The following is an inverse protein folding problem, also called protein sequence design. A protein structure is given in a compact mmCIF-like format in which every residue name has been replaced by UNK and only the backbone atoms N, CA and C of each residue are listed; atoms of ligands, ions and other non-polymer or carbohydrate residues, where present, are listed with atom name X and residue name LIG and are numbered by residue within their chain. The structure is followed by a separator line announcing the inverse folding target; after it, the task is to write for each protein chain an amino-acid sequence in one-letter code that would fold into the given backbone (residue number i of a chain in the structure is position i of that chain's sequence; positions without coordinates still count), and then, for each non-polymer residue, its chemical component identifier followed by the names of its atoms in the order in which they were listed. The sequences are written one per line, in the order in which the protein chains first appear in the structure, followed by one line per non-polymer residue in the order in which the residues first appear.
data_IF_098321964039
#
_entry.id   IF_098321964039
#
_cell.length_a   1.000
_cell.length_b   1.000
_cell.length_c   1.000
_cell.angle_alpha   90.00
_cell.angle_beta   90.00
_cell.angle_gamma   90.00
#
_symmetry.space_group_name_H-M   'P 1'
#
loop_
_entity.id
_entity.type
_entity.pdbx_description
1 polymer ?
#
# COMPACT_ATOMS: atom_id res chain seq x y z
N UNK A 1 11.11 -16.84 24.82
CA UNK A 1 11.18 -18.52 24.31
C UNK A 1 9.64 -18.80 23.85
N UNK A 2 8.79 -18.49 24.59
CA UNK A 2 6.99 -18.33 24.37
C UNK A 2 6.90 -18.16 23.08
N UNK A 3 7.43 -16.78 22.51
CA UNK A 3 6.94 -15.89 21.35
C UNK A 3 7.67 -16.71 20.07
N UNK A 4 9.30 -16.48 20.05
CA UNK A 4 9.59 -17.60 19.31
C UNK A 4 8.98 -18.94 19.05
N UNK A 5 8.50 -19.48 19.53
CA UNK A 5 8.29 -21.19 19.69
C UNK A 5 6.47 -20.58 18.97
N UNK A 6 5.88 -19.86 19.33
CA UNK A 6 4.83 -19.76 18.49
C UNK A 6 5.10 -19.04 17.26
N UNK A 7 5.41 -18.05 17.01
CA UNK A 7 6.07 -17.50 15.61
C UNK A 7 6.59 -19.52 14.75
N UNK A 8 7.33 -20.24 15.38
CA UNK A 8 7.50 -21.27 14.94
C UNK A 8 7.28 -22.38 14.37
N UNK A 9 6.13 -22.44 15.03
CA UNK A 9 4.93 -23.17 14.97
C UNK A 9 3.55 -22.72 14.64
N UNK A 10 3.48 -21.60 14.64
CA UNK A 10 2.56 -21.06 13.27
C UNK A 10 3.32 -21.04 11.76
N UNK A 11 4.16 -20.91 11.67
CA UNK A 11 5.00 -20.59 10.11
C UNK A 11 5.27 -22.77 9.88
N UNK A 12 5.14 -23.60 10.70
CA UNK A 12 5.28 -24.79 10.24
C UNK A 12 3.86 -25.48 10.37
N UNK A 13 2.63 -25.09 10.89
CA UNK A 13 1.13 -25.62 10.78
C UNK A 13 1.23 -24.73 9.93
N UNK A 14 1.13 -23.61 9.07
CA UNK A 14 0.67 -23.60 7.74
C UNK A 14 0.45 -24.47 7.09
N UNK A 15 -1.06 -24.34 6.17
CA UNK A 15 -1.49 -25.54 5.10
C UNK A 15 -0.39 -24.84 4.31
N UNK A 16 0.18 -24.32 3.84
CA UNK A 16 1.06 -23.44 2.36
C UNK A 16 2.57 -24.21 3.44
N UNK A 17 2.60 -24.60 4.00
CA UNK A 17 4.27 -24.85 4.61
C UNK A 17 5.00 -26.05 3.53
N UNK A 18 6.78 -25.67 3.36
CA UNK A 18 7.13 -24.82 3.29
C UNK A 18 6.80 -23.33 2.45
N UNK A 19 6.05 -23.02 1.19
CA UNK A 19 5.78 -22.30 0.10
C UNK A 19 5.52 -21.14 0.42
N UNK A 20 5.21 -20.69 1.48
CA UNK A 20 4.50 -19.81 3.04
C UNK A 20 6.05 -18.95 3.05
N UNK A 21 7.44 -19.72 3.34
CA UNK A 21 8.76 -19.45 3.57
C UNK A 21 9.01 -18.44 2.73
N UNK A 22 8.85 -19.41 1.28
CA UNK A 22 9.41 -18.43 0.01
C UNK A 22 8.51 -17.48 -0.25
N UNK A 23 7.34 -17.41 0.09
CA UNK A 23 6.71 -16.35 -0.71
C UNK A 23 6.50 -15.21 0.63
N UNK A 24 6.92 -14.87 2.11
CA UNK A 24 7.47 -14.32 2.77
C UNK A 24 9.05 -14.05 2.24
N UNK A 25 9.37 -14.26 2.00
CA UNK A 25 10.83 -14.32 1.55
C UNK A 25 10.69 -13.13 0.31
N UNK A 26 9.94 -13.37 -0.73
CA UNK A 26 9.43 -12.59 -1.86
C UNK A 26 8.72 -11.31 -1.11
N UNK A 27 7.58 -11.37 -0.62
CA UNK A 27 7.05 -10.10 -0.12
C UNK A 27 8.01 -8.99 0.88
N UNK A 28 8.83 -9.98 1.78
CA UNK A 28 9.47 -9.20 2.56
C UNK A 28 10.63 -8.27 1.94
N UNK A 29 11.86 -9.19 1.59
CA UNK A 29 12.60 -8.99 0.76
C UNK A 29 12.93 -8.47 -0.69
N UNK A 30 12.03 -9.18 -1.78
CA UNK A 30 12.43 -8.89 -3.04
C UNK A 30 11.09 -7.97 -3.36
N UNK A 31 10.27 -7.84 -2.72
CA UNK A 31 9.26 -6.87 -3.31
C UNK A 31 9.44 -5.58 -2.16
N UNK A 32 9.53 -5.58 -0.74
CA UNK A 32 9.84 -4.80 -0.22
C UNK A 32 11.09 -3.94 0.25
N UNK A 33 12.01 -5.17 0.41
CA UNK A 33 13.77 -4.34 0.67
C UNK A 33 14.22 -3.71 -0.91
N UNK A 34 13.88 -4.93 -1.76
CA UNK A 34 14.57 -4.70 -2.92
C UNK A 34 14.20 -3.47 -3.96
N UNK A 35 12.64 -4.23 -3.71
CA UNK A 35 12.12 -3.40 -4.75
C UNK A 35 12.59 -2.92 -6.29
N UNK A 36 11.42 -3.96 -6.91
CA UNK A 36 11.56 -3.67 -8.35
C UNK A 36 11.42 -2.94 -9.24
N UNK A 37 10.91 -1.31 -8.83
CA UNK A 37 10.59 -0.33 -9.56
C UNK A 37 11.23 0.20 -10.77
N UNK A 38 12.68 -0.15 -10.99
CA UNK A 38 13.60 -0.09 -11.93
C UNK A 38 13.39 -0.78 -13.17
N UNK A 39 12.73 -1.69 -13.03
CA UNK A 39 12.47 -3.09 -13.87
C UNK A 39 11.40 -3.62 -14.31
N UNK A 40 10.44 -3.38 -13.53
CA UNK A 40 8.63 -3.29 -13.64
C UNK A 40 7.99 -2.55 -13.13
N UNK A 41 6.79 -2.25 -13.34
CA UNK A 41 5.38 -1.15 -12.53
C UNK A 41 5.02 -1.96 -11.75
N UNK A 42 5.63 -1.47 -10.53
CA UNK A 42 5.13 -1.76 -9.31
C UNK A 42 3.83 -0.63 -8.77
N UNK A 43 2.96 -1.70 -7.82
CA UNK A 43 2.50 -0.48 -6.94
C UNK A 43 2.80 0.86 -6.78
N UNK A 44 2.17 2.25 -6.87
CA UNK A 44 2.53 3.35 -6.40
C UNK A 44 3.09 3.29 -5.04
N UNK A 45 2.71 2.30 -4.48
CA UNK A 45 3.26 2.91 -2.48
C UNK A 45 4.33 2.16 -2.60
N UNK A 46 5.34 1.26 -3.89
CA UNK A 46 6.67 1.18 -3.79
C UNK A 46 7.57 2.21 -3.72
N UNK A 47 7.00 3.78 -3.78
CA UNK A 47 8.02 4.78 -4.68
C UNK A 47 8.09 5.64 -3.24
N UNK A 48 8.92 6.28 -2.88
CA UNK A 48 9.25 7.04 -2.32
C UNK A 48 7.91 8.30 -2.13
N UNK A 49 8.04 8.89 -0.86
CA UNK A 49 7.07 10.34 -0.92
C UNK A 49 7.98 11.65 -1.49
N UNK A 50 7.43 12.32 -2.02
CA UNK A 50 8.21 13.59 -1.87
C UNK A 50 7.92 14.31 -1.03
N UNK A 51 9.37 14.87 -0.53
CA UNK A 51 9.50 14.65 0.99
C UNK A 51 8.69 15.94 1.82
N UNK A 52 8.24 16.48 1.23
CA UNK A 52 7.07 17.81 1.46
C UNK A 52 5.58 16.75 1.86
N UNK A 53 5.35 16.13 1.11
CA UNK A 53 4.06 15.19 1.45
C UNK A 53 4.10 14.62 2.86
N UNK A 54 5.33 13.40 3.03
CA UNK A 54 5.76 13.10 4.18
C UNK A 54 5.16 13.76 4.86
N UNK A 55 5.58 15.06 5.55
CA UNK A 55 5.91 16.00 6.70
C UNK A 55 4.63 16.82 6.66
N UNK A 56 3.64 16.79 5.62
CA UNK A 56 2.37 17.63 5.58
C UNK A 56 1.56 16.38 6.11
N UNK A 57 1.61 14.96 5.51
CA UNK A 57 0.48 14.28 6.21
C UNK A 57 0.41 13.76 7.48
N UNK A 58 1.41 13.71 8.11
CA UNK A 58 1.75 13.18 9.61
C UNK A 58 1.97 14.80 10.43
N UNK A 59 2.26 15.54 10.29
CA UNK A 59 2.78 17.19 10.85
C UNK A 59 2.64 17.02 12.34
N UNK A 60 1.61 16.47 12.87
CA UNK A 60 1.20 16.55 14.44
C UNK A 60 2.18 15.70 14.74
N UNK A 61 1.97 14.41 14.50
CA UNK A 61 3.03 12.97 14.86
C UNK A 61 4.90 13.44 14.78
N UNK A 62 4.81 14.22 13.55
CA UNK A 62 6.81 14.48 13.38
C UNK A 62 6.69 15.57 14.48
N UNK A 63 6.03 16.58 14.62
CA UNK A 63 5.90 17.73 15.72
C UNK A 63 6.63 17.26 17.33
N UNK A 64 5.46 16.02 17.27
CA UNK A 64 5.43 15.67 18.94
C UNK A 64 6.21 14.98 19.09
N UNK A 65 7.04 14.05 17.94
CA UNK A 65 8.20 13.25 17.78
C UNK A 65 9.78 14.34 17.92
N UNK A 66 9.80 15.47 17.58
CA UNK A 66 10.62 16.46 17.33
C UNK A 66 11.01 16.63 18.72
N UNK A 67 9.80 16.98 19.53
CA UNK A 67 9.81 17.67 21.13
C UNK A 67 10.27 16.39 22.00
N UNK A 68 9.96 15.20 21.53
CA UNK A 68 10.46 13.95 22.40
C UNK A 68 11.48 13.95 22.28
N UNK A 69 12.36 14.01 20.50
CA UNK A 69 13.45 13.74 20.53
C UNK A 69 14.64 15.12 21.27
N UNK A 70 14.44 16.01 21.33
CA UNK A 70 15.01 16.84 22.09
C UNK A 70 14.60 16.89 23.66
N UNK A 71 13.87 16.00 23.88
CA UNK A 71 13.81 15.68 25.63
C UNK A 71 14.60 15.23 25.78
N UNK A 72 14.73 13.59 24.61
CA UNK A 72 15.85 12.63 24.80
C UNK A 72 17.32 12.47 24.73
N UNK A 73 17.56 13.79 24.09
CA UNK A 73 19.30 14.34 24.55
C UNK A 73 19.12 15.08 25.47
N UNK A 74 18.57 15.97 26.02
CA UNK A 74 18.48 16.21 27.79
C UNK A 74 18.43 15.62 28.96
N UNK A 75 17.97 14.01 28.35
CA UNK A 75 17.81 13.09 29.42
C UNK A 75 18.07 11.52 29.40
N UNK A 76 18.83 11.57 28.62
CA UNK A 76 19.52 10.77 28.05
C UNK A 76 19.94 9.31 28.87
N UNK A 77 20.72 10.19 30.42
CA UNK A 77 20.82 8.89 31.33
C UNK A 77 19.36 8.67 31.96
N UNK A 78 17.99 9.14 31.98
CA UNK A 78 17.22 8.66 32.70
C UNK A 78 16.11 7.82 31.40
N UNK A 79 17.03 7.35 30.45
CA UNK A 79 15.81 6.67 29.54
C UNK A 79 16.45 5.23 29.34
N UNK A 80 15.40 4.22 29.32
CA UNK A 80 15.42 2.75 29.45
C UNK A 80 16.10 2.13 28.23
N UNK A 81 16.07 0.54 28.20
CA UNK A 81 16.57 0.14 26.77
C UNK A 81 15.02 0.39 26.21
N UNK A 82 13.86 0.28 26.38
CA UNK A 82 12.60 0.31 26.16
C UNK A 82 12.82 1.40 25.18
N UNK A 83 12.74 2.69 25.40
CA UNK A 83 12.57 3.80 25.20
C UNK A 83 13.82 3.74 23.55
N UNK A 84 15.20 3.48 24.00
CA UNK A 84 16.44 3.66 22.82
C UNK A 84 15.90 2.52 21.99
N UNK A 85 15.07 1.24 22.31
CA UNK A 85 14.84 0.47 21.54
C UNK A 85 13.81 0.63 20.17
N UNK A 86 12.44 1.48 20.89
CA UNK A 86 11.83 2.30 19.86
C UNK A 86 11.70 3.39 19.54
N UNK A 87 12.99 4.33 19.74
CA UNK A 87 13.53 5.12 18.87
C UNK A 87 14.76 4.64 17.62
N UNK A 88 15.16 3.88 17.92
CA UNK A 88 16.05 3.09 17.13
C UNK A 88 15.24 2.28 16.25
N UNK A 89 14.02 1.71 16.22
CA UNK A 89 13.27 1.31 15.64
C UNK A 89 11.95 2.36 14.31
N UNK A 90 11.69 4.10 15.11
CA UNK A 90 11.52 4.60 14.50
C UNK A 90 12.40 5.27 13.40
N UNK A 91 13.50 5.28 14.02
CA UNK A 91 15.11 5.59 12.41
C UNK A 91 14.67 4.66 11.48
N UNK A 92 14.98 3.37 11.91
CA UNK A 92 15.07 2.17 11.26
C UNK A 92 13.68 2.51 10.21
N UNK A 93 11.98 2.66 10.26
CA UNK A 93 11.16 2.59 9.68
C UNK A 93 11.45 4.05 9.01
N UNK A 94 11.70 5.07 9.55
CA UNK A 94 11.83 5.91 9.30
C UNK A 94 12.88 6.40 7.86
N UNK A 95 13.94 5.42 7.92
CA UNK A 95 14.87 5.51 6.80
C UNK A 95 14.43 4.49 5.09
N UNK A 96 13.16 3.66 5.90
CA UNK A 96 12.86 2.66 5.24
C UNK A 96 11.46 3.54 4.36
N UNK A 97 10.55 4.86 5.03
CA UNK A 97 9.77 5.02 4.72
C UNK A 97 10.40 6.26 4.09
N UNK A 98 11.80 6.60 3.66
CA UNK A 98 12.47 7.82 2.95
C UNK A 98 12.34 6.58 1.85
N UNK A 99 12.45 5.19 1.71
CA UNK A 99 12.51 4.25 0.43
C UNK A 99 11.35 4.41 -0.08
N UNK A 100 10.06 3.80 0.44
CA UNK A 100 9.09 3.02 -0.02
C UNK A 100 7.78 3.91 0.84
N UNK A 101 6.55 4.67 0.66
CA UNK A 101 5.28 4.79 0.76
C UNK A 101 5.40 4.15 2.07
N UNK A 102 4.67 2.93 1.79
CA UNK A 102 4.40 1.65 2.13
C UNK A 102 5.13 1.51 3.58
N UNK A 103 6.01 2.18 3.92
CA UNK A 103 6.39 1.45 5.47
C UNK A 103 5.88 2.84 6.61
N UNK A 104 5.02 3.84 5.86
CA UNK A 104 4.85 5.12 6.60
C UNK A 104 4.01 4.48 7.68
N UNK A 105 3.20 3.24 8.21
CA UNK A 105 2.05 2.57 8.62
C UNK A 105 3.24 1.68 9.27
N UNK A 106 4.18 1.49 9.64
CA UNK A 106 4.89 1.35 10.44
C UNK A 106 5.60 2.07 11.25
N UNK A 107 6.24 3.48 10.24
CA UNK A 107 6.47 4.61 11.14
C UNK A 107 5.56 5.35 11.90
N UNK A 108 4.58 5.36 11.97
CA UNK A 108 3.88 6.39 12.58
C UNK A 108 3.66 6.17 13.45
N UNK A 109 2.96 5.05 14.06
CA UNK A 109 2.94 3.55 15.46
C UNK A 109 4.06 3.84 15.81
N UNK A 110 5.52 3.44 15.24
CA UNK A 110 6.72 4.14 16.18
C UNK A 110 6.91 5.33 16.66
N UNK A 111 6.48 6.19 15.46
CA UNK A 111 6.77 7.64 15.83
C UNK A 111 6.06 8.05 17.82
N UNK A 112 4.49 7.38 17.22
CA UNK A 112 4.26 7.97 18.43
C UNK A 112 4.44 7.36 19.73
N UNK A 113 5.06 6.27 19.77
CA UNK A 113 5.32 5.33 20.85
C UNK A 113 6.44 5.39 21.03
N UNK A 114 7.46 5.80 20.48
CA UNK A 114 8.57 6.29 21.15
C UNK A 114 8.54 7.08 21.73
N UNK A 115 7.47 8.34 21.40
CA UNK A 115 7.61 9.79 21.80
C UNK A 115 6.56 9.62 23.12
N UNK A 116 6.26 9.02 23.42
CA UNK A 116 5.12 8.48 24.64
C UNK A 116 6.12 8.01 25.80
N UNK A 117 7.02 7.26 25.15
CA UNK A 117 7.94 6.64 26.05
C UNK A 117 9.07 7.72 26.30
N UNK A 118 9.43 8.14 25.69
CA UNK A 118 10.83 9.04 26.18
C UNK A 118 10.09 10.46 26.78
N UNK A 119 9.09 10.99 26.64
CA UNK A 119 8.45 11.74 27.40
C UNK A 119 7.92 11.75 28.72
N UNK A 120 7.37 10.09 28.63
CA UNK A 120 7.87 9.56 30.33
C UNK A 120 8.58 9.41 30.88
N UNK A 121 9.83 9.18 30.19
CA UNK A 121 10.81 8.92 31.45
C UNK A 121 11.46 10.26 31.25
N UNK A 122 11.80 10.92 29.98
CA UNK A 122 12.32 12.43 30.42
C UNK A 122 11.76 13.46 31.73
N UNK A 123 10.53 13.41 31.89
CA UNK A 123 9.81 14.10 32.39
C UNK A 123 9.68 13.34 33.94
N UNK A 124 10.00 14.32 35.32
CA UNK A 124 10.27 13.59 36.31
C UNK A 124 8.67 12.84 36.86
N UNK A 125 8.23 12.84 37.72
CA UNK A 125 6.99 12.52 38.78
C UNK A 125 6.14 13.56 39.23
N UNK A 126 7.17 14.72 39.04
CA UNK A 126 6.59 16.17 39.42
C UNK A 126 6.69 17.03 37.81
N UNK A 127 6.17 16.36 36.65
CA UNK A 127 5.89 17.26 35.24
C UNK A 127 4.56 17.92 35.72
N UNK A 128 3.25 16.40 35.60
CA UNK A 128 2.52 17.39 36.00
C UNK A 128 2.46 18.71 37.07
N UNK A 129 2.82 18.89 37.98
CA UNK A 129 3.68 19.98 38.96
C UNK A 129 3.79 21.19 37.99
N UNK A 130 5.19 20.80 37.61
CA UNK A 130 5.94 22.03 36.97
C UNK A 130 5.39 22.61 35.60
N UNK A 131 4.50 22.09 34.81
CA UNK A 131 3.43 22.28 33.93
C UNK A 131 2.71 23.00 34.68
N UNK A 132 1.71 22.28 35.37
CA UNK A 132 1.18 23.25 36.11
C UNK A 132 0.97 24.44 36.46
N UNK A 133 2.64 24.43 37.32
CA UNK A 133 3.05 26.14 37.72
C UNK A 133 3.28 26.80 36.59
N UNK A 134 3.76 26.50 35.41
CA UNK A 134 4.31 27.44 34.54
C UNK A 134 2.92 28.05 33.65
N UNK A 135 2.13 26.74 33.11
CA UNK A 135 0.81 27.41 33.06
C UNK A 135 0.20 28.61 33.97
N UNK A 136 -0.15 28.22 35.08
CA UNK A 136 -0.60 28.99 36.02
C UNK A 136 -0.18 30.14 36.52
N UNK A 137 1.57 30.39 36.70
CA UNK A 137 2.44 31.74 36.50
C UNK A 137 2.00 32.17 35.07
N UNK A 138 1.78 32.10 33.98
CA UNK A 138 1.67 32.41 32.47
C UNK A 138 0.19 33.32 32.53
N UNK A 139 -0.70 31.81 32.91
CA UNK A 139 -2.23 32.49 32.95
C UNK A 139 -1.91 34.06 34.29
N UNK A 140 -1.69 33.75 35.02
CA UNK A 140 -1.61 35.13 36.29
C UNK A 140 -1.26 36.51 35.81
N UNK A 141 -0.02 36.05 35.13
CA UNK A 141 0.82 37.05 35.07
C UNK A 141 0.61 37.73 32.92
N UNK A 142 -0.19 36.90 32.47
CA UNK A 142 -0.88 37.30 31.03
C UNK A 142 -1.84 36.79 30.62
N UNK A 143 -2.82 36.73 31.01
CA UNK A 143 -4.18 36.27 30.91
C UNK A 143 -4.44 36.16 29.44
N UNK A 144 -4.27 37.47 28.93
CA UNK A 144 -4.88 37.56 27.60
C UNK A 144 -3.56 36.66 26.42
N UNK A 145 -2.96 36.67 26.43
CA UNK A 145 -1.99 36.13 25.82
C UNK A 145 -2.03 34.37 26.20
N UNK A 146 -2.62 34.18 27.14
CA UNK A 146 -2.79 32.93 27.32
C UNK A 146 -4.09 32.38 26.80
N UNK A 147 -4.94 33.39 26.53
CA UNK A 147 -6.58 32.77 25.96
C UNK A 147 -6.14 33.06 24.34
N UNK A 148 -5.37 33.68 24.05
CA UNK A 148 -4.95 33.75 22.40
C UNK A 148 -4.34 32.69 22.34
N UNK A 149 -3.34 32.07 23.00
CA UNK A 149 -2.54 31.00 22.42
C UNK A 149 -3.13 29.87 22.42
N UNK A 150 -3.97 29.62 23.70
CA UNK A 150 -5.30 28.74 23.81
C UNK A 150 -6.14 28.40 22.43
N UNK A 151 -6.91 29.47 22.28
CA UNK A 151 -7.68 29.26 21.09
C UNK A 151 -6.66 29.41 19.95
N UNK A 152 -5.44 29.58 19.68
CA UNK A 152 -5.01 29.94 18.30
C UNK A 152 -4.47 27.97 18.60
N UNK A 153 -3.95 27.35 19.40
CA UNK A 153 -3.87 25.83 19.22
C UNK A 153 -4.74 25.11 18.85
N UNK A 154 -6.38 25.70 19.72
CA UNK A 154 -7.26 24.77 19.61
C UNK A 154 -8.01 25.09 18.19
N UNK A 155 -8.06 26.77 17.56
CA UNK A 155 -8.00 26.15 16.67
C UNK A 155 -7.24 25.75 15.15
N UNK A 156 -5.50 25.81 15.34
CA UNK A 156 -4.76 24.91 14.41
C UNK A 156 -5.05 23.79 14.58
N UNK A 157 -5.08 22.58 15.61
CA UNK A 157 -5.56 21.27 15.51
C UNK A 157 -6.81 21.26 14.79
N UNK A 158 -7.96 22.35 15.31
CA UNK A 158 -9.25 22.19 14.81
C UNK A 158 -9.28 21.83 13.23
N UNK A 159 -8.39 22.57 12.67
CA UNK A 159 -8.65 22.99 10.97
C UNK A 159 -7.72 21.87 10.50
N UNK A 160 -6.32 21.57 11.44
CA UNK A 160 -6.10 20.60 10.52
C UNK A 160 -7.00 18.77 10.89
N UNK A 161 -7.52 18.75 11.81
CA UNK A 161 -8.04 17.35 12.20
C UNK A 161 -9.63 17.13 11.10
N UNK A 162 -10.26 18.80 11.29
CA UNK A 162 -11.27 18.57 9.85
C UNK A 162 -10.26 18.79 8.48
N UNK A 163 -8.97 19.13 8.24
CA UNK A 163 -8.93 19.10 6.68
C UNK A 163 -8.75 17.46 6.85
N UNK A 164 -8.25 16.47 7.75
CA UNK A 164 -7.76 15.28 7.45
C UNK A 164 -8.78 14.56 7.20
N UNK A 165 -9.79 14.85 8.31
CA UNK A 165 -11.38 14.06 8.25
C UNK A 165 -12.03 14.24 6.89
N UNK A 166 -11.51 15.46 6.48
CA UNK A 166 -12.51 15.84 4.97
C UNK A 166 -11.88 14.99 3.82
N UNK A 167 -10.46 14.76 3.68
CA UNK A 167 -9.45 14.24 2.78
C UNK A 167 -10.09 12.63 3.08
N UNK A 168 -9.64 12.01 4.04
CA UNK A 168 -9.98 10.40 4.17
C UNK A 168 -11.54 10.03 4.21
N UNK A 169 -12.59 11.28 4.04
CA UNK A 169 -13.94 10.90 3.69
C UNK A 169 -13.83 11.35 1.99
N UNK A 170 -13.57 12.20 1.65
CA UNK A 170 -12.89 11.97 -0.01
C UNK A 170 -12.15 11.17 -0.54
N UNK A 171 -11.34 10.50 -0.25
CA UNK A 171 -10.45 9.29 -0.50
C UNK A 171 -11.35 8.07 -0.40
N UNK A 172 -12.29 7.79 0.69
CA UNK A 172 -13.21 7.07 0.82
C UNK A 172 -14.09 6.99 -0.07
N UNK A 173 -14.67 8.40 -0.36
CA UNK A 173 -15.68 8.11 -1.31
C UNK A 173 -15.15 7.64 -2.74
N UNK A 174 -14.19 7.95 -2.82
CA UNK A 174 -13.60 7.53 -4.31
C UNK A 174 -13.07 5.63 -4.48
N UNK A 175 -13.37 5.41 -3.30
CA UNK A 175 -12.24 4.11 -2.88
C UNK A 175 -13.32 3.63 -3.97
N UNK A 176 -12.69 2.00 -4.28
CA UNK A 176 -12.51 1.01 -5.35
C UNK A 176 -14.62 0.61 -5.51
N UNK A 177 -15.22 0.42 -6.40
CA UNK A 177 -16.36 0.07 -6.69
C UNK A 177 -16.80 -1.49 -6.36
N UNK A 178 -17.38 -1.71 -5.23
CA UNK A 178 -17.15 -3.27 -4.94
C UNK A 178 -18.08 -3.51 -6.09
N UNK A 179 -18.61 -3.24 -7.10
CA UNK A 179 -19.44 -4.05 -7.50
C UNK A 179 -18.54 -3.90 -9.24
N UNK A 180 -17.18 -3.71 -8.99
CA UNK A 180 -16.52 -3.40 -10.37
C UNK A 180 -16.42 -4.92 -11.19
N UNK A 181 -16.12 -4.87 -12.03
CA UNK A 181 -16.44 -6.03 -13.41
C UNK A 181 -17.21 -7.11 -12.37
N UNK A 182 -18.46 -7.02 -12.05
CA UNK A 182 -19.58 -8.09 -11.75
C UNK A 182 -20.06 -8.31 -12.67
N UNK A 183 -20.36 -7.90 -13.83
CA UNK A 183 -21.12 -8.19 -14.83
C UNK A 183 -20.36 -9.26 -15.86
N UNK A 184 -18.86 -8.43 -15.96
CA UNK A 184 -17.82 -9.14 -16.89
C UNK A 184 -17.66 -10.34 -16.06
N UNK A 185 -17.47 -10.39 -15.11
CA UNK A 185 -16.80 -11.84 -14.22
C UNK A 185 -18.02 -13.14 -14.54
N UNK A 186 -18.72 -12.42 -14.30
CA UNK A 186 -20.34 -13.04 -14.57
C UNK A 186 -20.58 -13.61 -15.76
N UNK A 187 -20.25 -13.13 -16.65
CA UNK A 187 -20.05 -13.56 -18.10
C UNK A 187 -19.01 -14.19 -18.37
N UNK A 188 -17.98 -14.36 -17.57
CA UNK A 188 -16.93 -15.04 -18.24
C UNK A 188 -17.05 -16.30 -17.51
N UNK A 189 -17.94 -16.28 -16.11
CA UNK A 189 -17.80 -17.65 -15.19
C UNK A 189 -19.08 -18.48 -16.08
N UNK A 190 -20.74 -17.93 -16.62
CA UNK A 190 -21.05 -18.59 -17.79
C UNK A 190 -20.48 -19.15 -18.85
N UNK A 191 -20.20 -18.35 -19.67
CA UNK A 191 -19.75 -18.69 -21.42
C UNK A 191 -17.56 -18.71 -21.56
N UNK A 192 -17.32 -19.50 -20.51
CA UNK A 192 -16.19 -20.31 -20.13
C UNK A 192 -15.79 -21.78 -19.62
N UNK A 193 -14.88 -22.37 -19.67
CA UNK A 193 -14.80 -23.40 -19.19
C UNK A 193 -14.54 -23.39 -17.67
N UNK A 194 -14.45 -24.79 -16.58
CA UNK A 194 -13.87 -24.65 -15.38
C UNK A 194 -11.83 -24.41 -15.83
N UNK A 195 -12.02 -23.34 -14.54
CA UNK A 195 -9.91 -23.21 -14.87
C UNK A 195 -9.91 -22.76 -16.32
N UNK A 196 -10.26 -22.34 -17.11
CA UNK A 196 -10.10 -21.93 -18.42
C UNK A 196 -9.06 -20.22 -17.62
N UNK A 197 -7.96 -19.99 -18.08
CA UNK A 197 -7.46 -19.18 -18.00
C UNK A 197 -8.05 -17.59 -18.90
N UNK A 198 -7.94 -16.98 -17.92
CA UNK A 198 -8.88 -15.05 -18.87
C UNK A 198 -7.50 -14.35 -19.02
N UNK A 199 -6.87 -13.64 -19.99
CA UNK A 199 -5.87 -12.74 -20.56
C UNK A 199 -6.88 -11.27 -19.91
N UNK A 200 -6.52 -10.66 -18.75
CA UNK A 200 -6.54 -9.62 -17.91
C UNK A 200 -5.78 -8.93 -18.59
N UNK A 201 -5.64 -7.64 -18.03
CA UNK A 201 -5.44 -6.38 -19.21
C UNK A 201 -4.18 -5.84 -17.70
N UNK A 202 -4.42 -6.03 -16.68
CA UNK A 202 -4.11 -5.46 -15.38
C UNK A 202 -3.83 -6.33 -14.27
N UNK A 203 -3.21 -6.16 -12.98
CA UNK A 203 -2.54 -6.83 -11.74
C UNK A 203 -3.59 -6.65 -10.88
N UNK A 204 -4.04 -5.35 -11.23
CA UNK A 204 -5.11 -4.56 -10.07
C UNK A 204 -6.54 -5.14 -10.50
N UNK A 205 -6.93 -5.67 -11.71
CA UNK A 205 -8.24 -6.33 -12.00
C UNK A 205 -8.14 -7.86 -11.26
N UNK A 206 -7.09 -8.43 -11.26
CA UNK A 206 -7.30 -9.75 -10.45
C UNK A 206 -8.72 -9.63 -8.89
N UNK A 207 -8.29 -9.02 -8.15
CA UNK A 207 -9.12 -9.21 -6.81
C UNK A 207 -10.53 -9.41 -6.97
N UNK A 208 -11.33 -8.22 -8.00
CA UNK A 208 -12.36 -7.65 -8.05
C UNK A 208 -13.09 -8.75 -8.94
N UNK A 209 -11.89 -9.34 -9.77
CA UNK A 209 -12.48 -10.72 -10.90
C UNK A 209 -12.88 -11.71 -10.10
N UNK A 210 -11.32 -12.59 -8.96
CA UNK A 210 -11.49 -12.94 -8.58
C UNK A 210 -12.86 -13.37 -7.43
N UNK A 211 -13.02 -12.38 -6.97
CA UNK A 211 -14.27 -12.32 -5.82
C UNK A 211 -15.33 -12.71 -6.17
N UNK A 212 -15.51 -12.45 -7.74
CA UNK A 212 -16.92 -12.35 -8.42
C UNK A 212 -17.01 -13.69 -9.43
N UNK A 213 -15.40 -14.39 -9.70
CA UNK A 213 -15.51 -15.73 -10.27
C UNK A 213 -13.86 -16.28 -10.19
N UNK A 214 -14.40 -17.08 -9.40
CA UNK A 214 -13.06 -17.93 -8.90
C UNK A 214 -13.40 -18.98 -9.68
N UNK A 215 -14.41 -19.53 -10.51
CA UNK A 215 -13.93 -20.21 -11.68
C UNK A 215 -13.20 -20.30 -12.67
N UNK A 216 -12.89 -19.32 -13.08
CA UNK A 216 -11.61 -19.04 -13.87
C UNK A 216 -10.11 -18.74 -13.08
N UNK A 217 -9.56 -18.82 -14.32
CA UNK A 217 -8.19 -18.70 -13.75
C UNK A 217 -7.11 -17.40 -14.40
N UNK A 218 -6.53 -16.53 -13.71
CA UNK A 218 -6.02 -15.03 -14.30
C UNK A 218 -4.48 -15.25 -14.81
N UNK A 219 -4.14 -14.84 -15.41
CA UNK A 219 -2.69 -14.64 -15.95
C UNK A 219 -1.77 -13.85 -14.84
N UNK A 220 -1.83 -12.77 -14.20
CA UNK A 220 -1.10 -12.05 -12.79
C UNK A 220 -2.27 -11.97 -11.95
N UNK A 221 -2.02 -11.57 -11.15
CA UNK A 221 -2.90 -11.42 -9.63
C UNK A 221 -1.68 -10.78 -8.52
N UNK A 222 -2.41 -9.61 -7.51
CA UNK A 222 -1.22 -9.26 -6.89
C UNK A 222 0.10 -8.35 -7.38
N UNK A 223 1.14 -8.44 -6.63
CA UNK A 223 2.40 -7.65 -7.38
C UNK A 223 2.72 -8.18 -8.54
N UNK A 224 3.26 -7.33 -9.80
CA UNK A 224 3.48 -7.95 -11.43
C UNK A 224 5.21 -8.53 -10.60
N UNK A 225 5.73 -8.60 -9.84
CA UNK A 225 6.95 -9.06 -9.35
C UNK A 225 6.90 -10.77 -9.32
N UNK A 226 5.58 -11.18 -9.15
CA UNK A 226 5.40 -12.63 -8.50
C UNK A 226 6.00 -13.01 -10.08
N UNK A 227 5.10 -12.59 -11.58
CA UNK A 227 5.10 -12.75 -12.72
C UNK A 227 6.69 -12.73 -13.53
N UNK A 228 6.76 -11.39 -13.19
CA UNK A 228 8.73 -11.42 -13.73
C UNK A 228 9.85 -12.39 -13.00
N UNK A 229 9.41 -12.91 -11.47
CA UNK A 229 10.37 -13.75 -11.25
C UNK A 229 9.89 -15.35 -11.67
N UNK A 230 8.44 -15.50 -11.92
CA UNK A 230 8.35 -16.61 -12.72
C UNK A 230 8.91 -16.74 -14.07
N UNK A 231 8.86 -16.21 -14.87
CA UNK A 231 9.30 -16.11 -16.30
C UNK A 231 9.28 -14.55 -16.69
N UNK A 232 10.48 -14.01 -16.83
CA UNK A 232 10.99 -12.77 -17.34
C UNK A 232 10.49 -12.34 -18.80
N UNK A 233 10.37 -13.27 -19.15
CA UNK A 233 10.08 -13.32 -21.05
C UNK A 233 8.86 -12.89 -20.95
N UNK A 234 8.32 -14.06 -20.18
CA UNK A 234 6.43 -13.81 -20.29
C UNK A 234 6.25 -12.39 -19.90
N UNK A 235 6.05 -12.08 -18.56
CA UNK A 235 6.47 -11.05 -17.90
C UNK A 235 6.53 -9.79 -19.17
N UNK A 236 7.60 -9.84 -19.53
CA UNK A 236 7.57 -8.56 -20.53
C UNK A 236 7.05 -8.82 -21.96
N UNK A 237 6.81 -9.90 -22.23
CA UNK A 237 5.88 -9.92 -23.24
C UNK A 237 4.33 -9.80 -23.17
N UNK A 238 3.71 -10.07 -21.96
CA UNK A 238 2.85 -9.28 -21.29
C UNK A 238 2.59 -7.78 -21.27
N UNK A 239 3.21 -7.32 -20.69
CA UNK A 239 3.58 -5.95 -20.64
C UNK A 239 3.51 -5.10 -22.00
N UNK A 240 4.28 -5.44 -23.25
CA UNK A 240 4.13 -4.95 -24.40
C UNK A 240 2.76 -5.43 -25.15
N UNK A 241 1.93 -6.64 -24.71
CA UNK A 241 1.03 -6.65 -25.24
C UNK A 241 -0.18 -5.85 -24.50
N UNK A 242 0.04 -5.89 -23.34
CA UNK A 242 -1.38 -5.05 -22.67
C UNK A 242 -1.35 -3.51 -22.90
N UNK A 243 0.05 -2.99 -22.32
CA UNK A 243 0.27 -1.26 -22.98
C UNK A 243 -0.10 -1.43 -24.95
N UNK A 244 -0.05 -2.54 -25.71
CA UNK A 244 -0.42 -1.86 -26.83
C UNK A 244 0.98 -1.69 -27.61
N UNK A 245 2.12 -1.93 -26.92
CA UNK A 245 3.24 -1.80 -28.16
C UNK A 245 3.60 -2.54 -28.71
N UNK A 246 2.73 -3.62 -28.80
CA UNK A 246 3.24 -4.94 -29.44
C UNK A 246 1.49 -5.68 -29.72
N UNK A 247 1.77 -5.52 -31.22
CA UNK A 247 0.69 -5.99 -32.20
C UNK A 247 0.75 -7.35 -32.73
N UNK A 248 2.36 -7.63 -32.71
CA UNK A 248 2.62 -8.84 -34.11
C UNK A 248 2.32 -10.15 -33.27
N UNK A 249 1.53 -11.27 -34.01
CA UNK A 249 0.92 -12.15 -34.14
C UNK A 249 0.34 -12.55 -32.00
N UNK A 250 -0.43 -11.54 -32.04
CA UNK A 250 -1.24 -11.35 -30.70
C UNK A 250 -1.68 -12.75 -30.19
N UNK A 251 -2.25 -12.98 -31.83
CA UNK A 251 -3.59 -14.12 -31.61
C UNK A 251 -2.20 -15.71 -30.78
N UNK A 252 -1.66 -15.91 -31.81
CA UNK A 252 -0.46 -16.88 -31.03
C UNK A 252 -0.14 -16.91 -29.63
N UNK A 253 0.41 -15.71 -29.46
CA UNK A 253 0.80 -14.85 -28.12
C UNK A 253 -0.10 -15.34 -26.74
N UNK A 254 -1.52 -15.03 -26.88
CA UNK A 254 -2.68 -14.90 -25.78
C UNK A 254 -2.84 -16.81 -25.79
N UNK A 255 -3.01 -17.35 -26.88
CA UNK A 255 -3.40 -18.19 -27.13
C UNK A 255 -2.47 -19.41 -27.07
N UNK A 256 -1.07 -19.48 -26.67
CA UNK A 256 -0.15 -20.83 -27.05
C UNK A 256 0.69 -20.26 -25.66
N UNK A 257 1.30 -18.90 -25.56
CA UNK A 257 2.01 -18.40 -25.07
C UNK A 257 1.97 -18.10 -23.39
N UNK A 258 0.19 -17.84 -23.10
CA UNK A 258 -0.42 -17.46 -22.43
C UNK A 258 -1.52 -18.28 -21.82
N UNK A 259 -1.81 -19.10 -23.03
CA UNK A 259 -2.65 -20.70 -23.27
C UNK A 259 -4.00 -19.89 -22.52
N UNK A 260 -4.65 -18.42 -22.93
CA UNK A 260 -5.78 -18.01 -22.52
C UNK A 260 -6.45 -18.01 -24.45
N UNK A 261 -7.88 -18.18 -23.57
CA UNK A 261 -8.88 -17.99 -24.67
C UNK A 261 -9.80 -17.16 -25.14
N UNK A 262 -9.57 -16.14 -23.80
CA UNK A 262 -10.71 -15.18 -23.50
C UNK A 262 -10.07 -13.59 -22.94
N UNK A 263 -10.03 -12.60 -23.59
CA UNK A 263 -9.24 -11.75 -23.09
C UNK A 263 -10.14 -10.83 -22.64
N UNK A 264 -9.83 -9.87 -21.25
CA UNK A 264 -10.38 -9.18 -20.80
C UNK A 264 -9.64 -7.91 -20.79
N UNK A 265 -10.88 -6.88 -21.36
CA UNK A 265 -10.05 -5.66 -21.74
C UNK A 265 -10.85 -4.41 -20.84
N UNK A 266 -10.06 -3.87 -19.96
CA UNK A 266 -10.16 -2.51 -19.42
C UNK A 266 -10.33 -1.55 -19.82
N UNK A 267 -10.87 -0.50 -19.64
CA UNK A 267 -11.20 1.25 -20.46
C UNK A 267 -9.87 2.08 -20.32
N UNK A 268 -9.03 1.40 -20.05
CA UNK A 268 -7.51 2.50 -19.85
C UNK A 268 -6.97 1.84 -21.29
N UNK A 269 -6.68 0.40 -21.57
CA UNK A 269 -5.93 0.44 -22.11
C UNK A 269 -6.84 -0.06 -23.67
N UNK A 270 -6.05 1.80 -24.67
CA UNK A 270 -6.65 1.99 -25.30
C UNK A 270 -6.01 1.31 -26.56
N UNK A 271 -5.08 1.78 -26.70
CA UNK A 271 -3.92 0.88 -27.56
C UNK A 271 -3.69 -0.74 -27.99
N UNK A 272 -3.87 -1.78 -26.80
CA UNK A 272 -4.22 -2.78 -27.12
C UNK A 272 -5.84 -3.07 -27.67
N UNK A 273 -6.64 -2.51 -27.23
CA UNK A 273 -8.03 -1.98 -27.95
C UNK A 273 -7.94 -2.21 -29.40
N UNK A 274 -7.24 -1.14 -30.15
CA UNK A 274 -7.24 -1.07 -31.41
C UNK A 274 -6.11 -2.17 -32.35
N UNK A 275 -5.55 -2.83 -31.50
CA UNK A 275 -5.24 -4.21 -32.01
C UNK A 275 -5.65 -5.07 -31.82
N UNK A 276 -6.50 -5.34 -31.23
CA UNK A 276 -7.28 -6.65 -30.94
C UNK A 276 -8.32 -6.23 -32.28
N UNK A 277 -9.18 -5.35 -32.14
CA UNK A 277 -9.91 -5.25 -33.31
C UNK A 277 -9.71 -4.96 -34.54
N UNK A 278 -8.29 -4.48 -34.95
CA UNK A 278 -7.36 -4.77 -36.25
C UNK A 278 -7.48 -6.52 -36.40
N UNK A 279 -7.71 -6.91 -35.79
CA UNK A 279 -7.18 -8.98 -35.42
C UNK A 279 -8.48 -9.44 -35.87
N UNK A 280 -8.99 -10.43 -36.68
CA UNK A 280 -10.22 -10.86 -36.91
C UNK A 280 -10.11 -12.52 -36.45
N UNK A 281 -8.91 -12.78 -35.78
CA UNK A 281 -8.84 -14.04 -34.47
C UNK A 281 -9.65 -13.43 -33.03
N UNK A 282 -9.67 -12.08 -32.78
CA UNK A 282 -10.21 -11.60 -31.93
C UNK A 282 -11.80 -11.00 -31.87
N UNK A 283 -12.38 -12.24 -31.41
CA UNK A 283 -14.22 -11.21 -31.59
C UNK A 283 -15.26 -11.02 -30.61
N UNK A 284 -15.60 -9.60 -30.43
CA UNK A 284 -15.80 -9.42 -29.24
C UNK A 284 -17.48 -9.82 -28.96
N UNK A 285 -17.01 -10.61 -27.83
CA UNK A 285 -18.49 -11.13 -27.21
C UNK A 285 -18.98 -10.89 -26.05
N UNK A 286 -18.48 -10.19 -25.70
CA UNK A 286 -19.16 -9.24 -23.99
C UNK A 286 -18.52 -7.68 -24.05
N UNK A 287 -19.68 -6.95 -23.88
CA UNK A 287 -19.49 -5.25 -23.14
C UNK A 287 -20.08 -4.26 -22.70
N UNK A 288 -19.60 -4.12 -21.33
CA UNK A 288 -20.15 -3.01 -20.41
C UNK A 288 -19.55 -1.50 -20.53
N UNK A 289 -19.77 -1.27 -19.27
CA UNK A 289 -19.28 0.19 -18.86
C UNK A 289 -17.66 -0.23 -18.18
N UNK A 290 -17.58 -1.14 -17.71
CA UNK A 290 -16.47 -1.28 -17.43
C UNK A 290 -15.05 -1.86 -18.02
N UNK A 291 -15.69 -3.14 -18.92
CA UNK A 291 -14.73 -3.54 -19.67
C UNK A 291 -15.55 -4.33 -21.12
N UNK A 292 -14.24 -4.74 -21.61
CA UNK A 292 -14.51 -5.06 -23.23
C UNK A 292 -13.92 -7.07 -23.00
N UNK A 293 -14.64 -8.15 -23.31
CA UNK A 293 -13.96 -9.09 -23.63
C UNK A 293 -13.92 -9.76 -25.23
N UNK A 294 -12.93 -10.66 -25.57
CA UNK A 294 -13.07 -10.84 -26.64
C UNK A 294 -12.34 -12.36 -26.33
N UNK A 295 -12.79 -13.32 -27.25
CA UNK A 295 -12.61 -14.54 -27.64
C UNK A 295 -11.86 -14.47 -28.75
N UNK A 296 -10.57 -15.89 -28.44
CA UNK A 296 -9.94 -16.38 -29.31
C UNK A 296 -10.51 -17.19 -30.50
N UNK A 297 -10.89 -17.08 -31.71
CA UNK A 297 -10.93 -17.87 -32.94
C UNK A 297 -10.19 -18.71 -33.56
#
# INVERSE_FOLDING_TARGET
SVCLSGVTLGLVLNPYFYKNLYFYYQQIIQIGIINYQDKINVGGEWYPYPPLELLQSSLIVFFIFLIALFLFLISIKKQNAKSISLLILSFFFLALTLKSRRYVEYLIPFLIVSSAFIITFSLKDNFVHDIYFLFHKFYKNKKIAFYCLAIFLISFFSVISFKEVKRTKQDLSVGSNLTLYKNSAKYLKNNSSAKEIIFQTDWDDFPPLFYYNNYNYYIVGLDPTFMYKYNKQLYNEYTQITTGQDSYNLYKKIKYDFKANLVLLDKKHSLLKNNLIKNNHFILTYQDDEAEIYKIN
#
